data_IF_371957779510
#
_entry.id   IF_371957779510
#
_cell.length_a   1.000
_cell.length_b   1.000
_cell.length_c   1.000
_cell.angle_alpha   90.00
_cell.angle_beta   90.00
_cell.angle_gamma   90.00
#
_symmetry.space_group_name_H-M   'P 1'
#
loop_
_entity.id
_entity.type
_entity.pdbx_description
1 polymer ?
#
# COMPACT_ATOMS: atom_id res chain seq x y z
N UNK A 1 29.76 4.91 9.70
CA UNK A 1 30.11 3.62 10.61
C UNK A 1 29.03 3.17 11.25
N UNK A 2 28.25 2.23 11.04
CA UNK A 2 27.37 1.17 11.31
C UNK A 2 27.36 -0.07 11.40
N UNK A 3 27.76 -0.77 12.33
CA UNK A 3 27.99 -2.51 12.16
C UNK A 3 26.80 -3.05 12.89
N UNK A 4 26.65 -4.21 12.66
CA UNK A 4 26.32 -5.34 13.04
C UNK A 4 26.11 -6.57 12.19
N UNK A 5 26.94 -7.38 11.75
CA UNK A 5 27.18 -9.10 12.20
C UNK A 5 26.17 -10.13 12.14
N UNK A 6 26.37 -10.80 11.56
CA UNK A 6 26.33 -12.45 10.68
C UNK A 6 25.39 -13.02 11.24
N UNK A 7 25.30 -14.01 11.32
CA UNK A 7 24.77 -15.61 11.15
C UNK A 7 24.13 -16.52 10.37
N UNK A 8 24.41 -17.11 9.34
CA UNK A 8 24.12 -17.84 8.30
C UNK A 8 23.92 -19.15 8.58
N UNK A 9 22.94 -19.52 6.75
CA UNK A 9 23.10 -21.07 7.20
C UNK A 9 22.77 -21.46 5.37
N UNK A 10 23.66 -22.09 4.39
CA UNK A 10 23.28 -22.29 3.40
C UNK A 10 21.89 -23.52 3.21
N UNK A 11 21.40 -24.17 2.27
CA UNK A 11 20.86 -25.20 1.68
C UNK A 11 20.51 -24.76 0.61
N UNK A 12 21.91 -26.00 -0.40
CA UNK A 12 21.15 -26.46 -1.85
C UNK A 12 20.14 -27.39 -1.80
N UNK A 13 19.19 -26.89 -3.16
CA UNK A 13 18.51 -28.34 -3.44
C UNK A 13 18.47 -27.98 -5.32
N UNK A 14 18.96 -28.93 -5.70
CA UNK A 14 18.99 -29.57 -7.63
C UNK A 14 18.30 -29.83 -7.99
N UNK A 15 17.33 -29.57 -8.71
CA UNK A 15 16.25 -30.30 -9.74
C UNK A 15 16.90 -30.48 -11.48
N UNK A 16 16.73 -31.65 -11.85
CA UNK A 16 17.28 -31.99 -13.23
C UNK A 16 16.01 -31.52 -14.26
N UNK A 17 16.20 -31.83 -15.00
CA UNK A 17 15.64 -31.15 -16.31
C UNK A 17 14.43 -32.08 -16.97
N UNK A 18 13.14 -31.29 -17.36
CA UNK A 18 12.15 -32.01 -18.43
C UNK A 18 12.53 -31.82 -20.01
N UNK A 19 12.81 -32.72 -20.53
CA UNK A 19 12.94 -32.74 -22.07
C UNK A 19 11.06 -32.48 -22.59
N UNK A 20 11.21 -31.83 -23.65
CA UNK A 20 10.11 -31.91 -24.80
C UNK A 20 10.62 -32.62 -25.73
N UNK A 21 9.33 -33.18 -26.27
CA UNK A 21 9.40 -33.16 -27.83
C UNK A 21 7.62 -33.40 -28.14
N UNK A 22 7.54 -32.89 -29.10
CA UNK A 22 7.52 -32.45 -30.28
C UNK A 22 6.08 -31.58 -31.01
N UNK A 23 6.15 -31.04 -32.28
CA UNK A 23 5.31 -30.19 -33.16
C UNK A 23 4.39 -31.01 -33.47
N UNK A 24 3.44 -30.90 -34.67
CA UNK A 24 2.55 -31.17 -35.20
C UNK A 24 1.37 -29.62 -36.10
N UNK A 25 2.02 -29.19 -36.76
CA UNK A 25 0.93 -29.33 -37.89
C UNK A 25 -0.04 -29.86 -38.23
N UNK A 26 -1.08 -28.73 -38.65
CA UNK A 26 -1.44 -27.78 -39.65
C UNK A 26 -3.27 -27.62 -40.15
N UNK A 27 -3.17 -26.20 -40.16
CA UNK A 27 -4.63 -25.83 -41.44
C UNK A 27 -6.14 -26.25 -40.52
N UNK A 28 -6.85 -25.58 -41.29
CA UNK A 28 -7.23 -23.66 -41.17
C UNK A 28 -8.83 -23.50 -41.07
N UNK A 29 -9.15 -22.30 -40.80
CA UNK A 29 -10.26 -21.71 -40.48
C UNK A 29 -11.67 -21.59 -41.74
N UNK A 30 -12.49 -21.99 -41.22
CA UNK A 30 -13.53 -21.20 -42.03
C UNK A 30 -14.15 -20.13 -41.48
N UNK A 31 -14.28 -18.99 -42.71
CA UNK A 31 -14.58 -18.20 -42.73
C UNK A 31 -16.03 -17.94 -42.56
N UNK A 32 -16.46 -16.98 -41.59
CA UNK A 32 -17.94 -17.07 -40.88
C UNK A 32 -18.36 -15.35 -40.70
N UNK A 33 -18.65 -14.85 -42.17
CA UNK A 33 -18.87 -13.39 -42.68
C UNK A 33 -20.18 -13.04 -42.25
N UNK A 34 -20.59 -13.02 -41.15
CA UNK A 34 -21.93 -12.32 -40.77
C UNK A 34 -22.40 -10.76 -40.44
N UNK A 35 -22.56 -10.35 -41.27
CA UNK A 35 -22.91 -8.96 -41.14
C UNK A 35 -24.49 -8.75 -40.30
N UNK A 36 -24.54 -8.61 -39.25
CA UNK A 36 -25.17 -8.26 -38.08
C UNK A 36 -25.00 -6.80 -37.53
N UNK A 37 -26.34 -5.62 -38.57
CA UNK A 37 -26.48 -4.48 -37.73
C UNK A 37 -25.69 -4.02 -36.45
N UNK A 38 -24.83 -2.68 -36.91
CA UNK A 38 -24.73 -1.82 -35.75
C UNK A 38 -26.02 -1.33 -34.61
N UNK A 39 -26.30 -1.77 -33.42
CA UNK A 39 -27.46 -1.29 -32.71
C UNK A 39 -26.65 -0.70 -31.37
N UNK A 40 -25.96 0.60 -31.97
CA UNK A 40 -25.51 1.61 -30.79
C UNK A 40 -26.72 1.61 -29.50
N UNK A 41 -26.30 1.10 -28.02
CA UNK A 41 -26.83 0.70 -27.18
C UNK A 41 -26.31 1.34 -25.70
N UNK A 42 -25.95 2.27 -25.26
CA UNK A 42 -26.00 3.06 -24.22
C UNK A 42 -25.02 2.19 -23.51
N UNK A 43 -23.66 2.84 -23.55
CA UNK A 43 -22.75 3.57 -22.21
C UNK A 43 -23.46 3.40 -21.01
N UNK A 44 -23.72 2.20 -20.64
CA UNK A 44 -24.32 2.69 -19.21
C UNK A 44 -23.07 2.50 -18.43
N UNK A 45 -22.25 3.76 -18.19
CA UNK A 45 -21.08 3.26 -17.25
C UNK A 45 -21.62 2.98 -15.78
N UNK A 46 -21.20 1.58 -16.08
CA UNK A 46 -21.33 0.85 -14.40
C UNK A 46 -20.30 1.21 -13.19
N UNK A 47 -21.06 2.09 -12.81
CA UNK A 47 -19.93 2.07 -11.65
C UNK A 47 -19.72 1.02 -10.91
N UNK A 48 -18.67 0.01 -10.86
CA UNK A 48 -18.30 -0.99 -10.70
C UNK A 48 -18.69 -0.76 -9.16
N UNK A 49 -19.48 -1.51 -8.49
CA UNK A 49 -19.84 -2.00 -7.36
C UNK A 49 -18.20 -1.92 -6.18
N UNK A 50 -17.80 -1.46 -5.53
CA UNK A 50 -16.70 -1.31 -4.68
C UNK A 50 -16.42 -3.09 -4.20
N UNK A 51 -15.92 -3.97 -5.23
CA UNK A 51 -15.82 -5.30 -5.28
C UNK A 51 -14.46 -5.31 -3.69
N UNK A 52 -14.96 -5.61 -2.73
CA UNK A 52 -13.94 -5.57 -1.33
C UNK A 52 -12.44 -5.99 -1.75
N UNK A 53 -11.99 -5.06 -1.49
CA UNK A 53 -10.61 -4.66 -2.52
C UNK A 53 -10.02 -5.72 -1.45
N UNK A 54 -8.83 -6.59 -1.97
CA UNK A 54 -8.67 -7.51 -0.82
C UNK A 54 -7.21 -7.43 -0.90
N UNK A 55 -6.70 -5.62 -0.18
CA UNK A 55 -5.75 -5.16 -0.59
C UNK A 55 -5.80 -5.21 0.99
N UNK A 56 -4.40 -5.43 1.53
CA UNK A 56 -3.77 -5.05 3.11
C UNK A 56 -4.11 -3.72 3.44
N UNK A 57 -3.99 -3.08 4.19
CA UNK A 57 -4.03 -1.80 4.78
C UNK A 57 -2.51 -1.46 6.01
N UNK A 58 -1.84 -1.05 6.04
CA UNK A 58 -0.79 -0.75 6.73
C UNK A 58 -0.53 1.16 7.01
N UNK A 59 0.18 1.24 8.13
CA UNK A 59 0.57 2.60 8.58
C UNK A 59 1.88 2.37 8.05
N UNK A 60 2.95 3.93 8.30
CA UNK A 60 4.20 4.00 7.88
C UNK A 60 4.37 5.14 8.46
N UNK A 61 5.79 4.81 9.26
CA UNK A 61 6.13 6.26 10.03
C UNK A 61 7.46 6.54 9.71
N UNK A 62 7.46 8.05 9.52
CA UNK A 62 8.51 8.75 9.41
C UNK A 62 8.52 10.45 10.46
N UNK A 63 9.76 10.88 10.29
CA UNK A 63 9.68 12.12 11.07
C UNK A 63 9.79 12.91 10.27
N UNK A 64 9.07 13.72 10.03
CA UNK A 64 9.18 15.16 8.69
C UNK A 64 10.51 15.53 8.72
N UNK A 65 11.10 15.72 9.77
CA UNK A 65 12.29 16.24 9.46
C UNK A 65 13.36 15.48 8.74
N UNK A 66 12.96 13.80 8.64
CA UNK A 66 14.20 13.00 7.94
C UNK A 66 13.37 12.72 6.22
N UNK A 67 11.94 12.33 6.66
CA UNK A 67 11.45 12.56 5.18
C UNK A 67 9.76 12.70 5.12
N UNK A 68 9.61 14.21 4.77
CA UNK A 68 8.07 14.47 4.88
C UNK A 68 7.46 14.18 3.70
N UNK A 69 5.86 14.54 3.84
CA UNK A 69 5.12 14.45 2.87
C UNK A 69 5.57 15.24 0.91
N UNK A 70 6.25 16.81 1.49
CA UNK A 70 6.43 17.31 0.36
C UNK A 70 7.80 16.53 -0.32
N UNK A 71 8.71 15.82 0.67
CA UNK A 71 9.73 15.12 -0.09
C UNK A 71 9.29 13.99 -1.01
N UNK A 72 7.94 13.11 -0.67
CA UNK A 72 7.39 11.96 -1.36
C UNK A 72 6.37 13.01 -2.38
N UNK A 73 6.15 13.78 -2.77
CA UNK A 73 5.84 14.41 -3.63
C UNK A 73 6.53 14.88 -4.78
N UNK A 74 7.56 15.72 -4.13
CA UNK A 74 9.01 15.97 -5.28
C UNK A 74 9.66 15.33 -5.54
N UNK A 75 9.54 13.83 -5.36
CA UNK A 75 10.15 12.75 -5.82
C UNK A 75 10.00 11.93 -6.71
N UNK A 76 8.80 12.34 -7.46
CA UNK A 76 8.29 11.98 -8.96
C UNK A 76 7.17 10.76 -7.79
N UNK A 77 6.74 11.30 -6.70
CA UNK A 77 5.76 10.66 -5.59
C UNK A 77 6.23 9.25 -5.24
N UNK A 78 7.68 8.62 -5.50
CA UNK A 78 8.26 7.60 -5.40
C UNK A 78 9.30 7.47 -4.29
N UNK A 79 9.38 6.69 -3.35
CA UNK A 79 10.30 6.23 -1.98
C UNK A 79 10.66 5.02 -2.10
N UNK A 80 12.33 5.00 -1.25
CA UNK A 80 12.59 3.55 -1.04
C UNK A 80 11.94 3.49 1.22
N UNK A 81 11.76 2.47 0.98
CA UNK A 81 10.97 2.65 2.45
C UNK A 81 12.21 1.70 3.20
N UNK A 82 13.17 1.99 3.40
CA UNK A 82 14.43 1.47 4.44
C UNK A 82 14.74 1.66 5.54
N UNK A 83 15.72 1.48 6.28
CA UNK A 83 16.10 2.17 8.00
C UNK A 83 15.29 1.15 8.74
N UNK A 84 14.27 0.09 8.64
CA UNK A 84 13.80 -0.14 9.78
C UNK A 84 14.17 -1.31 10.35
N UNK A 85 14.40 -0.74 11.42
CA UNK A 85 15.53 -1.87 12.33
C UNK A 85 15.22 -3.14 13.10
N UNK A 86 13.56 -2.81 13.64
CA UNK A 86 12.83 -3.52 14.32
C UNK A 86 12.22 -5.07 13.61
N UNK A 87 12.25 -6.05 14.08
CA UNK A 87 11.92 -7.32 13.27
C UNK A 87 10.74 -7.63 13.14
N UNK A 88 9.70 -7.30 13.89
CA UNK A 88 8.30 -7.01 13.79
C UNK A 88 8.18 -6.81 12.76
N UNK A 89 8.60 -5.04 12.14
CA UNK A 89 8.12 -3.93 11.19
C UNK A 89 9.02 -4.29 10.25
N UNK A 90 10.22 -5.38 10.09
CA UNK A 90 10.78 -5.88 9.20
C UNK A 90 9.99 -7.31 8.70
N UNK A 91 8.96 -7.58 9.50
CA UNK A 91 8.11 -8.90 8.89
C UNK A 91 7.02 -8.58 8.45
N UNK A 92 6.46 -6.89 8.97
CA UNK A 92 5.15 -6.40 8.07
C UNK A 92 5.47 -6.33 7.07
N UNK A 93 6.76 -5.28 6.61
CA UNK A 93 7.22 -4.98 5.47
C UNK A 93 7.29 -6.50 4.70
N UNK A 94 7.89 -7.56 5.13
CA UNK A 94 8.02 -8.90 3.86
C UNK A 94 6.33 -9.23 3.76
N UNK A 95 5.34 -9.30 4.47
CA UNK A 95 3.83 -9.26 4.02
C UNK A 95 3.07 -8.50 3.57
N UNK A 96 3.83 -7.27 2.92
CA UNK A 96 3.24 -6.57 1.97
C UNK A 96 2.90 -6.65 0.37
N UNK A 97 2.23 -6.55 0.07
CA UNK A 97 1.96 -6.82 -1.63
C UNK A 97 1.71 -5.81 -2.85
N UNK A 98 2.19 -5.84 -4.12
CA UNK A 98 1.82 -5.03 -4.94
C UNK A 98 0.60 -4.27 -4.66
N UNK A 99 0.71 -2.68 -4.48
CA UNK A 99 -0.46 -2.16 -4.40
C UNK A 99 -1.38 -1.94 -2.91
N UNK A 100 -0.86 -2.65 -2.06
CA UNK A 100 -1.51 -2.46 -0.70
C UNK A 100 -0.91 -0.93 -0.05
N UNK A 101 -2.20 -0.33 0.64
CA UNK A 101 -2.47 0.96 0.70
C UNK A 101 -1.69 1.21 1.93
N UNK A 102 -1.12 2.09 2.18
CA UNK A 102 -0.12 2.86 3.83
C UNK A 102 -0.35 4.10 3.63
N UNK A 103 -0.96 4.16 5.47
CA UNK A 103 -1.09 5.71 5.54
C UNK A 103 0.68 6.20 5.79
N UNK A 104 0.95 7.33 5.25
CA UNK A 104 2.08 8.51 5.50
C UNK A 104 1.45 8.73 7.07
N UNK A 105 2.58 8.60 7.88
CA UNK A 105 2.42 8.78 9.32
C UNK A 105 3.41 9.52 9.85
N UNK A 106 3.25 11.22 9.82
CA UNK A 106 4.39 12.04 10.51
C UNK A 106 4.68 11.29 12.19
N UNK A 107 5.86 11.16 12.69
CA UNK A 107 6.09 10.92 14.26
C UNK A 107 6.78 11.77 14.59
N UNK A 108 7.14 11.65 15.72
CA UNK A 108 7.48 13.02 16.74
C UNK A 108 6.92 13.35 17.96
N UNK A 109 6.93 14.33 18.53
CA UNK A 109 6.44 14.75 19.68
C UNK A 109 5.04 16.06 19.08
N UNK A 110 5.73 16.53 18.13
CA UNK A 110 4.69 17.51 17.58
C UNK A 110 4.04 17.86 16.15
N UNK A 111 3.78 16.45 15.99
CA UNK A 111 3.87 16.18 14.34
C UNK A 111 2.81 14.78 14.09
N UNK A 112 2.48 13.99 15.46
CA UNK A 112 1.73 13.06 15.26
C UNK A 112 0.65 12.87 14.55
N UNK A 113 0.46 12.89 13.58
CA UNK A 113 -0.44 12.73 12.11
C UNK A 113 -0.32 11.97 10.86
N UNK A 114 -1.54 11.26 10.34
CA UNK A 114 -1.64 10.75 8.96
C UNK A 114 -1.49 12.09 7.70
N UNK A 115 -0.62 12.06 7.09
CA UNK A 115 -0.91 12.98 6.23
C UNK A 115 -1.17 12.92 4.81
N UNK A 116 -1.18 11.96 4.42
CA UNK A 116 -1.11 11.13 2.98
C UNK A 116 -1.29 9.43 2.83
N UNK A 117 -1.47 9.18 1.80
CA UNK A 117 -1.53 7.50 1.32
C UNK A 117 -0.81 7.51 0.13
N UNK A 118 0.43 6.50 0.71
CA UNK A 118 0.98 6.08 -0.22
C UNK A 118 0.99 4.29 -0.69
N UNK A 119 1.11 3.96 -1.60
CA UNK A 119 0.55 2.22 -2.34
C UNK A 119 2.22 1.77 -2.37
N UNK A 120 2.31 -0.18 -2.23
CA UNK A 120 3.47 -0.69 -2.28
C UNK A 120 3.76 -0.87 -3.69
N UNK A 121 4.93 -0.27 -4.10
CA UNK A 121 5.36 0.24 -5.50
C UNK A 121 5.99 -1.07 -5.98
N UNK A 122 6.79 -1.81 -4.96
CA UNK A 122 7.85 -2.84 -5.52
C UNK A 122 7.58 -3.58 -3.58
N UNK A 123 7.48 -4.64 -4.11
CA UNK A 123 7.51 -5.91 -2.86
C UNK A 123 9.05 -6.00 -2.16
N UNK A 124 9.24 -6.49 -1.14
CA UNK A 124 10.53 -6.56 -0.24
C UNK A 124 11.90 -6.68 -1.22
N UNK A 125 12.76 -6.73 -0.89
CA UNK A 125 14.06 -6.98 -1.57
C UNK A 125 14.77 -6.55 -0.19
N UNK A 126 15.91 -6.73 -0.80
CA UNK A 126 17.83 -6.87 0.55
C UNK A 126 18.15 -6.14 -0.45
N UNK A 127 18.67 -4.48 -0.01
CA UNK A 127 19.51 -3.83 -0.54
C UNK A 127 20.97 -3.85 -0.20
N UNK A 128 21.09 -3.97 1.31
CA UNK A 128 22.54 -4.47 1.43
C UNK A 128 21.97 -5.84 2.73
N UNK A 129 23.01 -6.16 2.91
CA UNK A 129 23.00 -7.65 3.88
C UNK A 129 22.22 -7.60 5.22
N UNK A 130 21.20 -8.61 5.66
CA UNK A 130 20.02 -8.14 6.40
C UNK A 130 18.89 -6.94 6.33
N UNK A 131 19.48 -6.03 5.51
CA UNK A 131 18.01 -5.19 5.23
C UNK A 131 16.85 -5.05 4.91
N UNK A 132 15.47 -4.96 4.59
CA UNK A 132 14.07 -5.38 4.52
C UNK A 132 13.76 -3.79 4.09
N UNK A 133 13.77 -3.57 2.66
CA UNK A 133 13.32 -2.75 1.51
C UNK A 133 12.22 -2.91 1.09
N UNK A 134 10.73 -2.09 0.99
CA UNK A 134 9.71 -1.86 -0.32
C UNK A 134 10.03 -0.93 -0.50
N UNK A 135 9.46 -0.50 -1.76
CA UNK A 135 9.47 0.58 -2.65
C UNK A 135 7.94 1.13 -2.62
N UNK A 136 7.56 2.42 -2.20
CA UNK A 136 6.26 2.73 -2.14
C UNK A 136 6.36 4.19 -2.99
N UNK A 137 4.94 4.44 -3.63
CA UNK A 137 4.28 5.24 -4.57
C UNK A 137 3.57 6.36 -3.71
N UNK A 138 3.13 8.02 -4.48
CA UNK A 138 2.07 8.65 -3.75
C UNK A 138 1.13 8.10 -4.44
N UNK A 139 -0.22 8.28 -3.23
CA UNK A 139 -1.24 7.86 -4.16
C UNK A 139 -2.28 9.53 -4.09
N UNK A 140 -2.29 9.78 -2.59
CA UNK A 140 -2.92 10.79 -2.72
C UNK A 140 -2.70 11.71 -0.84
N UNK A 141 -2.51 13.31 -0.77
CA UNK A 141 -2.55 13.49 0.31
C UNK A 141 -4.17 13.40 0.89
N UNK A 142 -3.94 13.27 2.17
CA UNK A 142 -4.97 13.33 2.86
C UNK A 142 -6.18 14.44 2.63
N UNK A 143 -7.50 14.99 3.04
CA UNK A 143 -8.04 16.47 2.60
C UNK A 143 -7.51 16.79 3.83
N UNK A 144 -7.75 16.37 5.01
CA UNK A 144 -7.35 16.78 6.43
C UNK A 144 -6.66 15.76 7.26
N UNK A 145 -5.22 16.55 7.66
CA UNK A 145 -4.68 15.23 7.80
C UNK A 145 -5.16 15.48 9.39
N UNK A 146 -5.00 13.73 10.04
CA UNK A 146 -5.89 13.32 11.00
C UNK A 146 -4.67 13.20 12.28
N UNK A 147 -5.20 13.58 13.26
CA UNK A 147 -3.93 13.66 14.32
C UNK A 147 -4.48 12.21 15.31
N UNK A 148 -3.30 12.30 16.03
CA UNK A 148 -3.42 10.99 16.92
C UNK A 148 -4.40 11.47 17.92
N UNK A 149 -4.85 12.26 17.96
CA UNK A 149 -6.00 12.87 19.46
C UNK A 149 -7.32 12.24 18.59
N UNK A 150 -7.48 12.61 17.41
CA UNK A 150 -8.40 12.97 16.68
C UNK A 150 -8.99 11.35 16.79
N UNK A 151 -7.44 10.30 16.40
CA UNK A 151 -7.84 8.75 15.87
C UNK A 151 -8.68 8.33 17.35
N UNK A 152 -7.46 8.74 18.23
CA UNK A 152 -8.02 8.20 19.68
C UNK A 152 -9.49 8.36 20.11
N UNK A 153 -9.90 9.59 19.72
CA UNK A 153 -11.59 9.51 20.09
C UNK A 153 -12.41 9.55 19.31
N UNK A 154 -11.97 9.32 17.86
CA UNK A 154 -13.10 8.94 16.80
C UNK A 154 -12.69 7.19 16.71
N UNK A 155 -12.33 6.56 17.60
CA UNK A 155 -12.03 5.37 17.48
C UNK A 155 -12.63 4.89 19.06
N UNK A 156 -13.01 5.60 19.81
CA UNK A 156 -13.20 5.33 20.94
C UNK A 156 -14.55 3.55 20.96
N UNK A 157 -14.04 3.04 21.53
CA UNK A 157 -15.33 1.48 21.66
C UNK A 157 -14.81 0.71 20.42
N UNK A 158 -13.84 0.86 19.91
CA UNK A 158 -13.05 0.15 18.66
C UNK A 158 -12.29 -0.73 19.29
N UNK A 159 -11.84 -1.94 18.47
CA UNK A 159 -10.79 -2.70 18.55
C UNK A 159 -9.21 -2.44 18.91
N UNK A 160 -8.57 -2.12 19.75
CA UNK A 160 -7.45 -1.88 20.51
C UNK A 160 -6.39 -1.72 18.89
N UNK A 161 -6.12 -0.44 18.61
CA UNK A 161 -5.74 -0.28 17.31
C UNK A 161 -4.06 -0.37 17.52
N UNK A 162 -3.08 -1.34 16.80
CA UNK A 162 -1.86 -1.55 16.98
C UNK A 162 -0.72 -0.36 17.28
N UNK A 163 -1.59 0.77 16.51
CA UNK A 163 -0.93 1.57 17.02
C UNK A 163 -0.84 2.72 18.33
N UNK A 164 -1.90 2.42 18.95
CA UNK A 164 -2.21 2.76 20.34
C UNK A 164 -1.20 1.85 21.58
N UNK A 165 -0.85 0.23 21.23
CA UNK A 165 -0.69 -0.21 22.01
C UNK A 165 0.83 -0.33 21.42
N UNK A 166 1.20 -0.19 20.45
CA UNK A 166 2.78 -0.37 20.28
C UNK A 166 3.29 0.89 19.18
N UNK A 167 3.59 1.54 20.58
CA UNK A 167 3.59 3.61 19.77
C UNK A 167 5.56 3.28 19.19
N UNK A 168 6.52 1.99 19.57
CA UNK A 168 7.42 2.04 19.33
C UNK A 168 7.62 1.49 17.84
N UNK A 169 6.68 0.64 17.31
CA UNK A 169 6.68 -0.08 16.22
C UNK A 169 6.20 1.11 15.11
N UNK A 170 7.41 1.28 13.96
CA UNK A 170 6.92 2.21 12.77
C UNK A 170 6.13 1.36 11.68
N UNK A 171 6.01 -0.48 11.12
CA UNK A 171 5.11 -0.26 10.34
C UNK A 171 4.23 -1.38 11.16
N UNK A 172 3.22 -0.64 10.90
CA UNK A 172 1.51 -1.29 11.70
C UNK A 172 0.92 -1.72 11.00
N UNK A 173 0.46 -2.76 10.95
CA UNK A 173 -1.19 -2.76 10.30
C UNK A 173 -1.99 -2.80 10.49
N UNK A 174 -3.09 -2.05 10.16
CA UNK A 174 -4.53 -1.49 9.53
C UNK A 174 -5.58 -2.21 9.34
N UNK A 175 -6.13 -2.80 10.45
CA UNK A 175 -7.66 -3.21 9.97
C UNK A 175 -8.20 -2.66 9.11
N UNK A 176 -9.37 -2.99 8.30
CA UNK A 176 -9.99 -2.11 6.80
C UNK A 176 -11.06 -0.99 7.65
N UNK A 177 -11.91 -1.71 8.84
CA UNK A 177 -12.76 -0.82 9.69
C UNK A 177 -11.99 0.26 10.06
N UNK A 178 -10.39 0.25 10.67
CA UNK A 178 -9.49 1.35 10.99
C UNK A 178 -9.36 2.74 10.04
N UNK A 179 -9.48 1.90 8.98
CA UNK A 179 -8.76 2.50 7.73
C UNK A 179 -9.67 3.24 7.29
N UNK A 180 -10.83 2.57 7.10
CA UNK A 180 -12.01 3.61 6.80
C UNK A 180 -12.48 4.63 7.44
N UNK A 181 -12.18 4.68 8.97
CA UNK A 181 -12.83 5.62 9.65
C UNK A 181 -11.82 6.43 10.04
N UNK A 182 -10.38 6.11 9.74
CA UNK A 182 -9.45 7.35 9.52
C UNK A 182 -9.10 8.15 7.99
N UNK A 183 -9.97 7.68 7.34
CA UNK A 183 -10.32 8.30 5.85
C UNK A 183 -11.46 9.23 6.11
N UNK A 184 -12.59 8.92 7.19
CA UNK A 184 -14.33 9.31 7.69
C UNK A 184 -13.38 10.55 7.98
N UNK A 185 -12.44 10.31 8.94
CA UNK A 185 -12.05 11.50 9.72
C UNK A 185 -11.26 12.32 9.33
N UNK A 186 -10.63 12.48 7.98
CA UNK A 186 -9.42 12.88 7.46
C UNK A 186 -10.38 13.47 6.33
N UNK A 187 -12.15 13.29 6.24
CA UNK A 187 -12.57 13.76 4.84
C UNK A 187 -12.61 12.93 3.34
N UNK A 188 -11.26 11.91 3.89
CA UNK A 188 -10.84 11.23 2.89
C UNK A 188 -9.48 11.70 2.10
N UNK A 189 -9.01 11.30 0.90
CA UNK A 189 -7.52 11.83 0.27
C UNK A 189 -7.81 11.64 -1.08
N UNK A 190 -6.69 12.65 -1.68
CA UNK A 190 -6.67 12.98 -2.87
C UNK A 190 -6.81 11.84 -3.51
N UNK A 191 -7.66 11.77 -4.97
CA UNK A 191 -7.89 9.98 -5.72
C UNK A 191 -9.08 9.20 -5.31
N UNK A 192 -9.33 9.36 -4.00
CA UNK A 192 -10.06 8.29 -3.29
C UNK A 192 -11.56 8.23 -3.71
N UNK A 193 -12.09 8.76 -4.95
CA UNK A 193 -13.23 8.89 -5.70
C UNK A 193 -14.48 9.65 -4.84
N UNK A 194 -13.77 9.90 -3.63
CA UNK A 194 -15.31 10.35 -3.31
C UNK A 194 -14.95 12.40 -3.30
N UNK A 195 -16.16 12.39 -4.32
CA UNK A 195 -15.74 13.63 -4.51
C UNK A 195 -16.64 14.94 -2.97
N UNK A 196 -15.34 15.71 -3.18
CA UNK A 196 -15.65 16.78 -1.90
C UNK A 196 -16.98 17.71 -1.72
N UNK A 197 -17.97 16.67 -1.41
CA UNK A 197 -19.72 17.03 -0.63
C UNK A 197 -19.15 17.59 0.12
N UNK A 198 -18.68 19.08 0.55
CA UNK A 198 -18.98 20.13 1.27
C UNK A 198 -20.40 21.09 0.74
N UNK A 199 -21.52 20.60 0.73
CA UNK A 199 -22.46 21.42 0.72
C UNK A 199 -23.10 21.46 1.58
N UNK A 200 -23.05 22.14 2.41
CA UNK A 200 -23.61 23.12 3.62
C UNK A 200 -24.39 24.05 3.37
N UNK A 201 -25.76 24.50 3.51
CA UNK A 201 -26.57 25.34 3.40
C UNK A 201 -26.22 26.53 3.29
#
# INVERSE_FOLDING_TARGET
MRRAINLGANITTIFPPVTSPTSTSLLPLPLNRHKRNAVIRSEKTMANPVAGDKRQYWLLKTEPAEWSWADQAANDGRSKWDGVKNKQAQKHLKSMKLGDRCFFYHSGAKARRVVGVVAVAREWYSSVEDEVVVDVEAVGEMREPVDLKEMKKGMEGMKNFALFRQPRLSVVPVAKEIWDKICELGGGFEGDGTEGGHGSD
#
